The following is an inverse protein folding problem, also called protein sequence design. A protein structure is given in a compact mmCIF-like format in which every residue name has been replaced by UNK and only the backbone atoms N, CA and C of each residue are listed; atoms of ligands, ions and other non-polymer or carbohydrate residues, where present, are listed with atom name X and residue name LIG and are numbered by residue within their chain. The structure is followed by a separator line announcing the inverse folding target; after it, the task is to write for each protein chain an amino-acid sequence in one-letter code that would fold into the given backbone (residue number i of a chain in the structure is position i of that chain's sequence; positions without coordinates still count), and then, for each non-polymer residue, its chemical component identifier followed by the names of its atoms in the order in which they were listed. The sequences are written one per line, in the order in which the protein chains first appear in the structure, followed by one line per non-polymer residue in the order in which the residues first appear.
data_IF_761827942599
#
_entry.id   IF_761827942599
#
_cell.length_a   1.000
_cell.length_b   1.000
_cell.length_c   1.000
_cell.angle_alpha   90.00
_cell.angle_beta   90.00
_cell.angle_gamma   90.00
#
_symmetry.space_group_name_H-M   'P 1'
#
loop_
_entity.id
_entity.type
_entity.pdbx_description
1 polymer ?
#
# COMPACT_ATOMS: atom_id res chain seq x y z
N UNK A 1 -3.48 -12.52 -0.22
CA UNK A 1 -4.73 -12.18 0.29
C UNK A 1 -4.71 -11.80 1.94
N UNK A 2 -5.46 -10.72 2.55
CA UNK A 2 -5.90 -10.18 4.03
C UNK A 2 -7.36 -9.60 3.74
N UNK A 3 -7.70 -9.83 4.87
CA UNK A 3 -8.95 -8.86 5.23
C UNK A 3 -8.42 -8.28 6.74
N UNK A 4 -8.47 -6.73 6.13
CA UNK A 4 -8.77 -6.13 7.42
C UNK A 4 -10.15 -5.65 8.13
N UNK A 5 -9.86 -5.61 9.67
CA UNK A 5 -11.12 -5.42 10.81
C UNK A 5 -11.23 -4.41 11.30
N UNK A 6 -12.13 -3.47 11.20
CA UNK A 6 -12.15 -2.14 11.66
C UNK A 6 -12.49 -1.07 10.96
N UNK A 7 -13.04 0.07 11.39
CA UNK A 7 -12.84 1.14 10.64
C UNK A 7 -11.86 1.71 10.32
N UNK A 8 -11.32 2.34 9.04
CA UNK A 8 -10.14 2.60 8.27
C UNK A 8 -9.36 1.52 7.96
N UNK A 9 -10.37 0.36 7.97
CA UNK A 9 -8.86 -1.33 7.63
C UNK A 9 -9.00 -1.33 5.97
N UNK A 10 -8.07 -1.84 5.53
CA UNK A 10 -7.76 -2.21 4.15
C UNK A 10 -7.96 -3.92 3.95
N UNK A 11 -8.46 -4.16 3.19
CA UNK A 11 -8.31 -5.63 2.84
C UNK A 11 -8.27 -6.27 1.57
N UNK A 12 -7.09 -6.91 1.06
CA UNK A 12 -6.83 -7.52 -0.27
C UNK A 12 -7.28 -8.77 -0.48
N UNK A 13 -8.16 -8.89 -1.72
CA UNK A 13 -9.07 -10.34 -2.08
C UNK A 13 -9.81 -10.08 -3.03
N UNK A 14 -9.39 -11.30 -3.83
CA UNK A 14 -10.01 -11.40 -5.18
C UNK A 14 -8.90 -10.28 -6.64
N UNK A 15 -7.95 -9.88 -6.20
CA UNK A 15 -7.73 -9.04 -7.20
C UNK A 15 -8.01 -7.90 -6.64
N UNK A 16 -8.62 -7.21 -5.47
CA UNK A 16 -9.26 -6.16 -5.13
C UNK A 16 -8.79 -5.56 -3.82
N UNK A 17 -8.92 -4.83 -3.88
CA UNK A 17 -8.40 -3.61 -2.71
C UNK A 17 -9.81 -3.04 -2.38
N UNK A 18 -10.24 -3.21 -0.86
CA UNK A 18 -11.36 -3.00 -0.34
C UNK A 18 -11.19 -1.68 1.12
N UNK A 19 -11.82 -0.33 1.10
CA UNK A 19 -11.24 0.40 2.24
C UNK A 19 -12.57 0.25 2.71
N UNK A 20 -12.41 -0.07 4.23
CA UNK A 20 -13.61 0.51 5.07
C UNK A 20 -13.88 1.33 5.80
N UNK A 21 -14.95 2.02 5.54
CA UNK A 21 -15.40 3.67 6.48
C UNK A 21 -14.03 4.25 7.01
N UNK A 22 -13.68 5.42 7.51
CA UNK A 22 -13.05 6.14 8.47
C UNK A 22 -14.00 6.33 9.53
N UNK A 23 -15.35 6.74 9.01
CA UNK A 23 -15.88 7.22 9.87
C UNK A 23 -16.35 6.15 10.96
N UNK A 24 -16.37 5.94 12.56
CA UNK A 24 -16.89 5.14 12.92
C UNK A 24 -18.64 5.21 13.38
N UNK A 25 -18.98 5.70 12.89
CA UNK A 25 -20.59 5.82 13.13
C UNK A 25 -21.08 5.02 11.94
N UNK A 26 -20.94 5.52 10.08
CA UNK A 26 -20.94 4.76 9.53
C UNK A 26 -20.56 3.35 9.48
N UNK A 27 -19.18 3.16 9.92
CA UNK A 27 -18.97 1.21 10.30
C UNK A 27 -20.09 0.68 10.89
N UNK A 28 -20.42 1.35 12.25
CA UNK A 28 -20.98 0.65 13.22
C UNK A 28 -22.14 0.61 12.74
N UNK A 29 -23.20 1.88 12.04
CA UNK A 29 -24.46 1.35 11.73
C UNK A 29 -24.02 0.28 10.05
N UNK A 30 -23.41 -0.09 9.51
CA UNK A 30 -23.11 -0.56 8.36
C UNK A 30 -23.36 -2.35 9.23
N UNK A 31 -22.25 -2.20 10.67
CA UNK A 31 -22.01 -3.79 10.54
C UNK A 31 -23.64 -4.14 11.14
N UNK A 32 -24.00 -3.69 12.42
CA UNK A 32 -25.49 -3.55 12.70
C UNK A 32 -26.11 -3.94 12.13
N UNK A 33 -26.14 -3.35 11.05
CA UNK A 33 -27.23 -4.00 9.26
C UNK A 33 -26.64 -5.03 9.13
N UNK A 34 -25.54 -5.87 9.42
CA UNK A 34 -24.96 -7.08 8.86
C UNK A 34 -24.23 -6.91 7.38
N UNK A 35 -24.07 -6.07 7.10
CA UNK A 35 -22.98 -5.57 6.05
C UNK A 35 -22.07 -5.20 6.50
N UNK A 36 -20.96 -5.59 5.14
CA UNK A 36 -19.33 -4.89 5.54
C UNK A 36 -19.25 -3.34 5.60
N UNK A 37 -18.62 -2.90 5.99
CA UNK A 37 -18.11 -1.47 6.94
C UNK A 37 -17.40 -1.16 5.47
N UNK A 38 -17.47 -1.56 4.01
CA UNK A 38 -16.50 -1.60 3.14
C UNK A 38 -17.38 0.07 2.32
N UNK A 39 -16.53 0.72 2.18
CA UNK A 39 -16.84 2.57 1.64
C UNK A 39 -16.27 2.22 0.36
N UNK A 40 -15.29 1.48 -0.67
CA UNK A 40 -14.48 1.74 -1.77
C UNK A 40 -14.26 0.39 -1.52
N UNK A 41 -13.88 0.42 -3.35
CA UNK A 41 -13.05 -1.05 -3.90
C UNK A 41 -12.74 -0.47 -5.09
N UNK A 42 -11.14 -0.69 -5.40
CA UNK A 42 -10.53 -0.65 -6.39
C UNK A 42 -10.22 -2.22 -6.98
N UNK A 43 -10.24 -2.50 -7.92
CA UNK A 43 -9.61 -3.54 -8.78
C UNK A 43 -8.62 -3.18 -9.47
N UNK A 44 -7.74 -4.35 -9.40
CA UNK A 44 -6.52 -4.29 -9.93
C UNK A 44 -6.24 -4.32 -11.54
N UNK A 45 -5.69 -4.25 -12.44
CA UNK A 45 -5.20 -4.51 -13.53
C UNK A 45 -4.61 -5.90 -13.46
N UNK A 46 -4.70 -6.51 -14.55
CA UNK A 46 -3.94 -8.06 -14.28
C UNK A 46 -2.02 -7.37 -14.07
N UNK A 47 -1.85 -6.37 -14.59
CA UNK A 47 0.07 -5.94 -14.31
C UNK A 47 0.12 -5.26 -13.25
N UNK A 48 -1.08 -4.31 -12.78
CA UNK A 48 -1.11 -4.07 -11.14
C UNK A 48 -0.64 -5.32 -10.13
N UNK A 49 -1.48 -6.10 -10.57
CA UNK A 49 -1.80 -7.38 -9.32
C UNK A 49 -0.03 -8.04 -9.60
N UNK A 50 0.47 -8.30 -10.79
CA UNK A 50 2.05 -8.66 -11.19
C UNK A 50 2.53 -8.01 -10.16
N UNK A 51 2.73 -6.44 -10.62
CA UNK A 51 3.49 -5.61 -9.91
C UNK A 51 3.80 -5.88 -8.67
N UNK A 52 2.11 -5.65 -7.90
CA UNK A 52 2.44 -6.17 -6.61
C UNK A 52 2.60 -7.31 -5.97
N UNK A 53 2.23 -8.23 -6.30
CA UNK A 53 3.50 -9.50 -6.04
C UNK A 53 4.89 -9.62 -6.01
N UNK A 54 5.73 -8.82 -7.61
CA UNK A 54 6.46 -8.88 -7.68
C UNK A 54 7.06 -8.15 -6.35
N UNK A 55 6.69 -6.93 -5.73
CA UNK A 55 7.07 -6.11 -4.85
C UNK A 55 6.53 -6.86 -3.38
N UNK A 56 5.71 -7.35 -3.29
CA UNK A 56 5.59 -8.21 -1.83
C UNK A 56 6.53 -9.17 -1.74
N UNK A 57 6.59 -10.15 -2.81
CA UNK A 57 7.28 -11.55 -2.50
C UNK A 57 8.88 -11.16 -2.83
N UNK A 58 9.63 -9.70 -2.85
CA UNK A 58 11.06 -9.69 -2.95
C UNK A 58 11.07 -8.32 -1.74
N UNK A 59 10.21 -8.01 -1.03
CA UNK A 59 9.83 -7.12 0.33
C UNK A 59 9.90 -8.81 1.43
N UNK A 60 9.74 -9.99 0.75
CA UNK A 60 9.69 -10.76 1.37
C UNK A 60 11.38 -11.76 1.43
N UNK A 61 12.07 -11.19 0.72
CA UNK A 61 13.15 -10.92 0.08
C UNK A 61 13.72 -11.99 -1.39
N UNK A 62 12.50 -13.00 -1.86
CA UNK A 62 12.79 -13.50 -2.77
C UNK A 62 11.83 -13.27 -3.59
N UNK A 63 11.32 -13.81 -4.76
CA UNK A 63 10.77 -14.24 -5.62
C UNK A 63 10.26 -15.37 -6.28
N UNK A 64 9.07 -16.34 -6.17
CA UNK A 64 9.08 -17.19 -6.75
C UNK A 64 8.71 -17.09 -8.02
N UNK A 65 9.40 -17.53 -8.76
CA UNK A 65 9.59 -17.41 -10.58
C UNK A 65 8.49 -18.43 -11.03
N UNK A 66 8.20 -19.82 -10.77
CA UNK A 66 7.79 -20.98 -11.52
C UNK A 66 6.13 -20.22 -10.30
N UNK A 67 6.06 -19.83 -9.29
CA UNK A 67 4.98 -19.81 -8.53
C UNK A 67 4.41 -18.52 -9.31
N UNK A 68 4.90 -17.59 -9.56
CA UNK A 68 4.89 -16.23 -10.26
C UNK A 68 3.80 -16.58 -12.23
N UNK A 69 4.44 -17.66 -12.74
CA UNK A 69 4.39 -18.24 -14.26
C UNK A 69 2.86 -18.90 -13.88
N UNK A 70 2.91 -19.86 -12.87
CA UNK A 70 1.67 -20.42 -12.34
C UNK A 70 0.48 -18.84 -12.50
N UNK A 71 0.09 -17.99 -11.49
CA UNK A 71 -0.38 -17.47 -11.28
C UNK A 71 -0.84 -16.67 -12.22
N UNK A 72 0.33 -16.22 -12.76
CA UNK A 72 -0.07 -15.34 -13.94
C UNK A 72 -0.14 -15.63 -15.33
N UNK A 73 -0.08 -16.89 -15.81
CA UNK A 73 0.25 -17.57 -17.08
C UNK A 73 1.22 -16.61 -17.88
N UNK A 74 2.31 -16.06 -17.28
CA UNK A 74 3.15 -15.16 -18.21
C UNK A 74 4.67 -15.28 -17.32
N UNK A 75 6.04 -15.51 -17.53
CA UNK A 75 7.03 -15.38 -16.64
C UNK A 75 7.48 -13.94 -16.37
N UNK A 76 7.58 -13.89 -15.46
CA UNK A 76 8.22 -12.49 -14.59
C UNK A 76 8.95 -11.51 -15.81
N UNK A 77 9.43 -11.88 -16.83
CA UNK A 77 10.65 -11.02 -17.56
C UNK A 77 9.36 -10.56 -18.52
N UNK A 78 8.18 -11.15 -19.47
CA UNK A 78 7.42 -10.96 -20.05
C UNK A 78 6.34 -10.06 -19.23
N UNK A 79 5.59 -10.15 -18.14
CA UNK A 79 4.81 -9.77 -17.36
C UNK A 79 5.80 -8.28 -16.87
N UNK A 80 6.58 -8.31 -16.59
CA UNK A 80 7.10 -6.82 -16.07
C UNK A 80 8.46 -6.60 -16.62
N UNK A 81 8.38 -6.79 -17.71
CA UNK A 81 10.01 -6.30 -18.95
C UNK A 81 10.54 -4.96 -18.35
N UNK A 82 9.60 -4.00 -18.26
CA UNK A 82 10.35 -2.40 -17.60
C UNK A 82 11.11 -2.71 -16.58
N UNK A 83 10.35 -3.03 -15.48
CA UNK A 83 10.93 -3.19 -14.22
C UNK A 83 11.72 -4.66 -13.92
N UNK A 84 11.81 -5.54 -14.72
CA UNK A 84 12.96 -6.78 -14.49
C UNK A 84 14.00 -5.74 -15.43
N UNK A 85 14.19 -5.36 -16.48
CA UNK A 85 15.45 -4.53 -17.06
C UNK A 85 16.13 -3.51 -16.22
N UNK A 86 14.82 -2.92 -15.81
CA UNK A 86 15.62 -1.80 -14.58
C UNK A 86 16.66 -2.28 -13.74
N UNK A 87 15.91 -3.14 -13.21
CA UNK A 87 15.89 -3.87 -11.81
C UNK A 87 17.93 -4.89 -11.90
N UNK A 88 18.07 -5.20 -13.04
CA UNK A 88 18.92 -5.69 -13.74
C UNK A 88 20.30 -4.56 -13.98
N UNK A 89 19.48 -4.08 -15.02
CA UNK A 89 21.01 -2.53 -15.20
C UNK A 89 21.05 -2.10 -14.23
N UNK A 90 20.74 -1.95 -12.90
CA UNK A 90 21.34 -1.24 -11.87
C UNK A 90 21.89 -1.97 -10.85
N UNK A 91 22.45 -3.10 -11.13
CA UNK A 91 22.71 -4.87 -10.11
C UNK A 91 22.02 -5.01 -9.07
N UNK A 92 20.49 -5.01 -9.39
CA UNK A 92 20.26 -5.13 -8.13
C UNK A 92 19.65 -6.52 -7.60
N UNK A 93 19.84 -7.71 -8.75
CA UNK A 93 19.82 -8.78 -8.40
C UNK A 93 20.54 -9.47 -7.93
N UNK A 94 21.12 -10.40 -6.83
CA UNK A 94 21.78 -11.10 -6.20
C UNK A 94 21.67 -12.93 -6.51
N UNK A 95 20.13 -13.29 -6.82
CA UNK A 95 20.14 -14.78 -7.52
C UNK A 95 19.31 -13.84 -9.06
N UNK A 96 19.52 -14.38 -9.84
CA UNK A 96 18.59 -14.72 -11.08
C UNK A 96 18.59 -15.98 -11.91
N UNK A 97 18.03 -16.56 -11.11
CA UNK A 97 18.11 -18.21 -12.07
C UNK A 97 16.62 -18.45 -12.73
N UNK A 98 16.58 -19.95 -12.77
CA UNK A 98 15.01 -20.38 -13.12
C UNK A 98 14.16 -20.32 -12.17
N UNK A 99 14.46 -20.82 -10.63
CA UNK A 99 13.60 -20.90 -9.84
C UNK A 99 13.21 -20.04 -9.37
N UNK A 100 14.01 -19.17 -8.71
CA UNK A 100 14.24 -17.49 -8.25
C UNK A 100 14.71 -16.42 -8.35
N UNK A 101 14.55 -15.29 -7.79
CA UNK A 101 15.04 -13.94 -7.70
C UNK A 101 15.35 -13.44 -6.21
N UNK A 102 16.67 -13.09 -5.93
CA UNK A 102 17.01 -12.92 -4.84
C UNK A 102 17.37 -11.35 -4.96
N UNK A 103 17.74 -10.14 -4.03
CA UNK A 103 18.32 -9.28 -4.35
C UNK A 103 19.43 -9.06 -3.36
N UNK A 104 20.28 -8.13 -4.01
CA UNK A 104 21.51 -7.36 -3.53
C UNK A 104 21.01 -6.49 -2.64
N UNK A 105 22.07 -5.79 -1.50
CA UNK A 105 21.53 -5.30 -0.57
C UNK A 105 21.17 -3.77 -1.36
N UNK A 106 21.99 -3.13 -2.47
CA UNK A 106 21.14 -2.13 -3.48
C UNK A 106 20.17 -2.64 -3.81
N UNK A 107 19.67 -3.87 -4.14
CA UNK A 107 18.53 -4.13 -4.66
C UNK A 107 17.34 -4.04 -3.61
N UNK A 108 17.70 -4.05 -2.42
CA UNK A 108 16.67 -3.59 -1.51
C UNK A 108 16.35 -2.59 -0.79
N UNK A 109 17.17 -1.73 -0.85
CA UNK A 109 17.14 -0.38 -0.91
C UNK A 109 16.06 0.12 -1.77
N UNK A 110 16.40 0.06 -3.29
CA UNK A 110 15.81 0.36 -4.27
C UNK A 110 14.30 -0.09 -4.30
N UNK A 111 13.92 -1.71 -3.24
CA UNK A 111 12.61 -1.98 -3.20
C UNK A 111 12.30 -0.46 -2.43
N UNK A 112 12.84 -0.62 -0.80
CA UNK A 112 12.35 -0.10 -0.46
C UNK A 112 11.69 1.68 -0.48
N UNK A 113 13.01 2.37 -1.56
CA UNK A 113 12.67 3.37 -2.26
C UNK A 113 10.80 3.23 -3.17
N UNK A 114 11.26 1.97 -3.53
CA UNK A 114 9.68 1.61 -4.57
C UNK A 114 8.53 1.37 -3.60
N UNK A 115 8.70 0.94 -3.09
CA UNK A 115 7.49 0.93 -1.48
C UNK A 115 7.24 2.00 -0.71
N UNK A 116 7.96 3.17 -0.98
CA UNK A 116 7.85 4.40 -0.27
C UNK A 116 6.54 4.94 -0.99
N UNK A 117 7.25 5.29 -2.39
CA UNK A 117 5.61 5.66 -3.45
C UNK A 117 4.55 4.70 -3.34
N UNK A 118 4.39 3.69 -3.12
CA UNK A 118 3.19 2.26 -3.12
C UNK A 118 2.67 3.12 -1.58
N UNK A 119 3.17 3.34 -0.54
CA UNK A 119 2.86 3.81 0.77
C UNK A 119 1.86 5.20 0.49
N UNK A 120 2.75 5.83 0.03
CA UNK A 120 2.42 7.51 -0.30
C UNK A 120 1.38 7.45 -0.80
N UNK A 121 0.89 6.72 -2.19
CA UNK A 121 -0.31 6.12 -3.08
C UNK A 121 -1.39 5.68 -2.00
N UNK A 122 -1.33 4.81 -1.12
CA UNK A 122 -2.33 4.43 0.14
C UNK A 122 -2.55 5.81 1.01
N UNK A 123 -1.78 5.99 1.29
CA UNK A 123 -2.08 7.15 2.22
C UNK A 123 -3.09 9.06 1.63
N UNK A 124 -2.66 8.83 0.48
CA UNK A 124 -3.22 9.53 -0.19
C UNK A 124 -4.72 9.48 -0.69
N UNK A 125 -4.85 7.74 -0.36
CA UNK A 125 -6.40 7.45 -0.64
C UNK A 125 -7.09 7.56 1.38
N UNK A 126 -6.23 7.16 2.18
CA UNK A 126 -6.56 7.39 3.66
C UNK A 126 -6.76 9.03 3.55
N UNK A 127 -6.19 9.86 3.06
CA UNK A 127 -6.96 11.40 3.47
C UNK A 127 -7.69 11.75 2.94
N UNK A 128 -8.04 11.20 1.43
CA UNK A 128 -9.22 11.47 0.89
C UNK A 128 -10.52 10.95 1.36
N UNK A 129 -10.37 9.73 2.01
CA UNK A 129 -11.07 9.18 2.82
C UNK A 129 -11.49 9.80 3.93
N UNK A 130 -10.30 10.58 5.19
CA UNK A 130 -10.60 11.05 5.98
C UNK A 130 -11.25 12.31 5.89
N UNK A 131 -10.93 13.20 4.51
CA UNK A 131 -11.76 14.87 4.25
C UNK A 131 -12.95 14.37 3.97
N UNK A 132 -13.94 12.95 3.57
CA UNK A 132 -15.39 12.94 3.85
C UNK A 132 -15.97 12.80 5.03
N UNK A 133 -15.05 12.67 6.01
CA UNK A 133 -15.72 12.24 7.56
C UNK A 133 -16.63 13.72 7.68
N UNK A 134 -17.47 13.60 8.47
CA UNK A 134 -18.15 15.03 8.88
C UNK A 134 -17.43 15.68 9.91
N UNK A 135 -17.75 16.90 10.05
CA UNK A 135 -16.98 17.77 10.48
C UNK A 135 -16.68 17.64 12.60
N UNK A 136 -18.03 17.54 12.79
CA UNK A 136 -18.13 16.75 14.02
C UNK A 136 -17.75 15.70 14.51
N UNK A 137 -17.99 14.73 13.26
CA UNK A 137 -16.97 13.39 13.97
C UNK A 137 -15.51 13.42 13.46
N UNK A 138 -15.31 14.06 13.09
CA UNK A 138 -13.86 14.48 12.69
C UNK A 138 -13.08 14.94 14.03
N UNK A 139 -13.93 16.12 14.50
CA UNK A 139 -13.46 16.78 15.76
C UNK A 139 -13.33 15.00 17.26
N UNK A 140 -14.21 14.54 17.04
CA UNK A 140 -14.22 13.97 18.01
C UNK A 140 -13.65 12.64 18.01
N UNK A 141 -13.06 12.20 16.47
CA UNK A 141 -11.55 11.49 16.46
C UNK A 141 -10.06 11.65 16.32
N UNK A 142 -10.42 13.28 15.75
CA UNK A 142 -8.97 14.09 15.41
C UNK A 142 -9.09 15.12 16.30
N UNK A 143 -9.73 15.70 17.12
CA UNK A 143 -9.64 17.05 17.66
C UNK A 143 -8.66 17.34 18.80
N UNK A 144 -8.39 16.54 19.61
CA UNK A 144 -7.41 16.02 20.12
C UNK A 144 -6.08 16.73 20.44
N UNK A 145 -5.96 16.63 18.91
CA UNK A 145 -4.28 16.79 18.28
C UNK A 145 -4.45 18.16 17.97
N UNK A 146 -5.14 19.38 18.14
CA UNK A 146 -4.94 20.90 18.12
C UNK A 146 -4.38 21.45 19.61
N UNK A 147 -4.12 20.69 20.29
CA UNK A 147 -3.27 21.66 21.38
C UNK A 147 -2.54 22.11 20.73
N UNK A 148 -2.46 23.67 20.14
CA UNK A 148 -1.68 24.70 19.86
C UNK A 148 -0.37 24.04 20.80
N UNK A 149 0.63 23.71 19.68
CA UNK A 149 2.12 24.25 20.66
C UNK A 149 2.88 25.68 20.51
N UNK A 150 2.19 26.28 21.78
CA UNK A 150 2.00 27.43 22.07
C UNK A 150 3.57 27.91 22.64
N UNK A 151 4.44 26.47 22.28
CA UNK A 151 5.89 27.06 22.23
C UNK A 151 7.08 27.01 21.54
N UNK A 152 6.73 26.95 20.30
CA UNK A 152 7.21 27.31 18.89
C UNK A 152 6.83 28.90 18.53
N UNK A 153 7.64 29.29 19.61
CA UNK A 153 7.98 31.10 18.87
C UNK A 153 9.75 30.58 18.20
N UNK A 154 9.11 31.36 16.55
CA UNK A 154 10.10 31.28 15.68
C UNK A 154 11.28 31.78 16.27
N UNK A 155 12.01 31.08 16.54
CA UNK A 155 13.50 32.13 16.84
C UNK A 155 13.66 33.20 15.96
N UNK A 156 13.91 34.21 16.40
CA UNK A 156 14.05 35.81 16.01
C UNK A 156 14.89 35.97 14.78
N UNK A 157 14.43 36.72 13.35
CA UNK A 157 15.38 37.17 12.81
C UNK A 157 15.48 38.57 13.78
N UNK A 158 17.31 38.38 13.88
CA UNK A 158 17.35 39.64 14.47
C UNK A 158 19.03 39.86 13.08
N UNK A 159 19.15 41.81 13.33
CA UNK A 159 19.59 42.03 12.07
C UNK A 159 21.18 42.05 11.99
#
# INVERSE_FOLDING_TARGET
EYIGIGSGAFSFVGGALYVNSFSLQMYGERIEEGLPGVMQKREFSQHDLMRYRFLMQLFGLRLDRKAFERDFGVPVEKGLAIEINFMRAVGAFATYDADEITLTAKGRYLLVAMMRQFFIGVNNVRDEARAAISGEERELLFGDGQAECSTCTPAGKEA
#
